data_IF_441857695498
#
_entry.id   IF_441857695498
#
_cell.length_a   1.000
_cell.length_b   1.000
_cell.length_c   1.000
_cell.angle_alpha   90.00
_cell.angle_beta   90.00
_cell.angle_gamma   90.00
#
_symmetry.space_group_name_H-M   'P 1'
#
loop_
_entity.id
_entity.type
_entity.pdbx_description
1 polymer ?
#
# COMPACT_ATOMS: atom_id res chain seq x y z
N UNK A 1 3.53 -9.91 -31.54
CA UNK A 1 1.77 -10.58 -31.47
C UNK A 1 1.00 -9.21 -31.48
N UNK A 2 -0.01 -9.10 -32.30
CA UNK A 2 -0.82 -7.88 -32.01
C UNK A 2 -2.08 -7.83 -31.31
N UNK A 3 -2.63 -9.44 -31.17
CA UNK A 3 -3.17 -9.66 -30.04
C UNK A 3 -3.22 -9.21 -28.41
N UNK A 4 -1.46 -9.62 -28.36
CA UNK A 4 -0.60 -9.38 -26.84
C UNK A 4 -1.25 -7.69 -26.54
N UNK A 5 -0.07 -6.80 -27.38
CA UNK A 5 -0.77 -5.53 -27.82
C UNK A 5 -1.86 -4.94 -27.70
N UNK A 6 -3.24 -5.37 -28.06
CA UNK A 6 -4.58 -5.24 -28.14
C UNK A 6 -5.10 -5.43 -26.69
N UNK A 7 -4.64 -6.68 -26.22
CA UNK A 7 -5.16 -6.83 -24.87
C UNK A 7 -4.33 -6.13 -23.82
N UNK A 8 -3.11 -5.72 -23.94
CA UNK A 8 -2.77 -4.65 -23.24
C UNK A 8 -3.42 -3.24 -22.84
N UNK A 9 -3.65 -2.96 -24.60
CA UNK A 9 -4.57 -1.81 -24.60
C UNK A 9 -6.37 -2.11 -24.11
N UNK A 10 -6.53 -2.97 -23.55
CA UNK A 10 -8.23 -3.42 -22.84
C UNK A 10 -7.72 -3.45 -21.56
N UNK A 11 -6.73 -3.26 -20.74
CA UNK A 11 -6.72 -3.02 -19.47
C UNK A 11 -7.23 -1.76 -19.28
N UNK A 12 -7.95 -1.70 -18.25
CA UNK A 12 -8.88 -0.67 -17.83
C UNK A 12 -8.08 -0.21 -16.06
N UNK A 13 -6.93 -1.28 -16.35
CA UNK A 13 -5.99 -1.04 -15.02
C UNK A 13 -4.96 0.58 -15.40
N UNK A 14 -4.75 0.96 -16.34
CA UNK A 14 -4.25 2.06 -16.77
C UNK A 14 -4.90 3.45 -16.86
N UNK A 15 -6.51 3.16 -16.50
CA UNK A 15 -7.25 4.32 -16.67
C UNK A 15 -7.04 4.95 -15.07
N UNK A 16 -7.28 6.25 -14.80
CA UNK A 16 -7.57 7.29 -13.38
C UNK A 16 -8.43 5.77 -12.39
N UNK A 17 -8.28 5.57 -11.41
CA UNK A 17 -9.12 4.88 -10.41
C UNK A 17 -10.12 5.94 -10.43
N UNK A 18 -10.59 6.78 -10.45
CA UNK A 18 -11.61 7.54 -10.09
C UNK A 18 -12.61 7.26 -11.89
N UNK A 19 -11.78 7.23 -12.88
CA UNK A 19 -12.42 7.07 -14.22
C UNK A 19 -13.06 5.39 -14.11
N UNK A 20 -12.74 4.36 -13.62
CA UNK A 20 -12.48 3.22 -13.29
C UNK A 20 -13.90 2.83 -12.51
N UNK A 21 -13.94 3.90 -11.49
CA UNK A 21 -14.89 3.39 -10.40
C UNK A 21 -16.45 4.06 -10.42
N UNK A 22 -16.31 5.39 -11.29
CA UNK A 22 -17.29 5.91 -11.76
C UNK A 22 -18.11 5.19 -13.53
N UNK A 23 -17.18 3.96 -13.56
CA UNK A 23 -17.75 3.16 -14.24
C UNK A 23 -18.73 1.89 -13.77
N UNK A 24 -18.97 1.60 -12.88
CA UNK A 24 -19.42 0.83 -12.10
C UNK A 24 -20.74 1.38 -11.03
N UNK A 25 -20.26 2.44 -10.14
CA UNK A 25 -20.59 3.29 -9.14
C UNK A 25 -21.50 4.17 -10.12
N UNK A 26 -22.84 4.74 -9.65
CA UNK A 26 -23.36 6.18 -9.57
C UNK A 26 -23.74 6.82 -9.02
N UNK A 27 -23.63 6.27 -7.29
CA UNK A 27 -23.99 7.60 -6.08
C UNK A 27 -23.30 7.36 -5.63
N UNK A 28 -22.94 9.14 -5.21
CA UNK A 28 -21.72 9.78 -4.95
C UNK A 28 -21.24 8.60 -3.82
N UNK A 29 -21.74 8.16 -2.85
CA UNK A 29 -20.99 7.84 -1.62
C UNK A 29 -20.57 6.83 -1.61
N UNK A 30 -20.72 5.79 -2.69
CA UNK A 30 -20.20 3.72 -3.35
C UNK A 30 -19.21 4.65 -3.51
N UNK A 31 -19.04 5.88 -4.64
CA UNK A 31 -17.41 6.35 -5.73
C UNK A 31 -16.26 6.77 -4.66
N UNK A 32 -17.01 7.59 -3.46
CA UNK A 32 -16.44 8.04 -2.10
C UNK A 32 -15.58 6.67 -1.55
N UNK A 33 -16.05 5.61 -0.97
CA UNK A 33 -15.87 4.90 -0.36
C UNK A 33 -14.50 3.68 -1.10
N UNK A 34 -14.96 3.29 -2.50
CA UNK A 34 -14.07 3.14 -3.60
C UNK A 34 -12.82 3.84 -3.86
N UNK A 35 -13.03 5.03 -3.81
CA UNK A 35 -11.60 5.93 -3.59
C UNK A 35 -11.59 6.26 -2.51
N UNK A 36 -11.85 5.81 -1.08
CA UNK A 36 -11.04 6.14 0.15
C UNK A 36 -9.68 5.67 0.14
N UNK A 37 -9.57 4.11 -0.07
CA UNK A 37 -8.07 3.60 0.09
C UNK A 37 -6.92 3.92 -0.87
N UNK A 38 -7.05 4.48 -2.02
CA UNK A 38 -5.77 5.30 -2.45
C UNK A 38 -5.49 6.33 -2.05
N UNK A 39 -6.26 7.17 -1.33
CA UNK A 39 -5.53 8.15 -0.14
C UNK A 39 -4.63 7.97 0.66
N UNK A 40 -4.52 6.38 1.40
CA UNK A 40 -3.71 5.82 1.87
C UNK A 40 -1.97 5.96 1.08
N UNK A 41 -2.16 5.94 0.00
CA UNK A 41 -0.94 6.02 -0.87
C UNK A 41 -0.39 7.43 -0.98
N UNK A 42 -1.01 8.41 -0.22
CA UNK A 42 -0.99 9.96 -0.34
C UNK A 42 -1.06 10.32 -1.79
N UNK A 43 -2.15 9.88 -2.29
CA UNK A 43 -2.03 10.18 -3.88
C UNK A 43 -4.04 10.16 -4.27
N UNK A 44 -3.94 11.57 -5.27
CA UNK A 44 -5.33 11.54 -5.54
C UNK A 44 -6.05 10.63 -6.50
N UNK A 45 -7.20 10.43 -6.24
CA UNK A 45 -7.63 9.11 -7.31
C UNK A 45 -7.96 9.11 -8.68
N UNK A 46 -7.55 10.46 -9.02
CA UNK A 46 -7.24 11.25 -10.35
C UNK A 46 -5.99 10.93 -10.95
N UNK A 47 -5.31 10.72 -10.02
CA UNK A 47 -3.57 10.33 -10.92
C UNK A 47 -2.99 8.80 -10.59
N UNK A 48 -4.05 8.42 -9.36
CA UNK A 48 -3.73 6.92 -9.01
C UNK A 48 -4.43 5.80 -10.42
N UNK A 49 -3.59 5.03 -10.30
CA UNK A 49 -4.14 4.10 -12.15
C UNK A 49 -5.14 3.12 -10.61
N UNK A 50 -6.21 2.74 -11.74
CA UNK A 50 -7.40 1.77 -11.48
C UNK A 50 -7.03 0.23 -11.15
N UNK A 51 -5.55 0.12 -11.21
CA UNK A 51 -4.80 -1.38 -10.95
C UNK A 51 -5.01 -1.75 -9.60
N UNK A 52 -4.93 -0.24 -8.85
CA UNK A 52 -5.44 -0.39 -7.27
C UNK A 52 -6.58 -0.47 -6.82
N UNK A 53 -7.43 -0.67 -7.31
CA UNK A 53 -8.87 -1.27 -7.21
C UNK A 53 -8.83 -2.30 -6.57
N UNK A 54 -7.78 -3.27 -6.60
CA UNK A 54 -7.16 -4.39 -6.39
C UNK A 54 -6.44 -4.53 -4.69
N UNK A 55 -6.67 -3.34 -3.81
CA UNK A 55 -6.12 -3.08 -2.84
C UNK A 55 -7.81 -3.23 -2.42
N UNK A 56 -8.87 -2.96 -2.81
CA UNK A 56 -10.49 -2.65 -2.28
C UNK A 56 -10.73 -3.79 -2.13
N UNK A 57 -10.29 -4.70 -3.48
CA UNK A 57 -10.69 -6.24 -3.28
C UNK A 57 -9.85 -6.95 -2.06
N UNK A 58 -8.68 -7.11 -1.92
CA UNK A 58 -8.13 -7.54 -0.54
C UNK A 58 -8.85 -7.39 0.81
N UNK A 59 -8.95 -6.17 0.71
CA UNK A 59 -9.59 -4.97 2.07
C UNK A 59 -10.68 -5.78 2.28
N UNK A 60 -11.53 -6.15 1.44
CA UNK A 60 -13.13 -6.45 1.53
C UNK A 60 -13.04 -8.25 1.54
N UNK A 61 -12.39 -8.86 0.45
CA UNK A 61 -12.31 -10.34 0.07
C UNK A 61 -11.58 -11.22 0.96
N UNK A 62 -10.38 -10.21 1.36
CA UNK A 62 -9.11 -11.35 1.90
C UNK A 62 -9.25 -11.18 3.38
N UNK A 63 -10.53 -9.83 3.60
CA UNK A 63 -10.05 -9.53 5.32
C UNK A 63 -9.50 -8.62 6.01
N UNK A 64 -9.48 -7.94 6.91
CA UNK A 64 -8.24 -7.32 7.64
C UNK A 64 -8.14 -8.16 8.97
N UNK A 65 -6.82 -9.07 9.03
CA UNK A 65 -6.62 -9.30 10.10
C UNK A 65 -5.74 -8.63 11.23
N UNK A 66 -5.76 -9.17 12.50
CA UNK A 66 -4.68 -8.05 13.93
C UNK A 66 -4.01 -9.19 14.05
N UNK A 67 -2.95 -9.40 14.38
CA UNK A 67 -2.10 -10.52 15.12
C UNK A 67 -2.23 -10.33 16.53
N UNK A 68 -2.26 -11.48 17.12
CA UNK A 68 -2.54 -11.60 18.81
C UNK A 68 -0.72 -11.10 18.97
N UNK A 69 -0.74 -10.04 20.15
CA UNK A 69 0.08 -9.17 20.46
C UNK A 69 0.94 -7.92 20.09
N UNK A 70 -0.19 -8.01 19.04
CA UNK A 70 0.07 -6.50 17.90
C UNK A 70 1.02 -7.09 16.28
N UNK A 71 1.16 -5.85 16.21
CA UNK A 71 1.64 -5.50 14.54
C UNK A 71 2.97 -5.61 14.82
N UNK A 72 3.76 -5.22 15.99
CA UNK A 72 5.02 -5.85 15.91
C UNK A 72 5.54 -7.75 16.33
N UNK A 73 4.72 -8.27 16.29
CA UNK A 73 4.92 -9.58 16.10
C UNK A 73 4.89 -9.93 14.47
N UNK A 74 4.51 -9.49 13.58
CA UNK A 74 4.94 -9.54 11.98
C UNK A 74 6.43 -9.52 11.90
N UNK A 75 7.39 -8.64 12.28
CA UNK A 75 8.67 -8.70 12.27
C UNK A 75 9.63 -9.39 12.91
N UNK A 76 8.89 -9.58 13.93
CA UNK A 76 9.84 -10.35 15.08
C UNK A 76 9.73 -11.63 14.76
N UNK A 77 8.46 -12.39 14.01
CA UNK A 77 8.65 -13.91 13.77
C UNK A 77 9.39 -13.68 12.03
N UNK A 78 9.24 -12.83 11.50
CA UNK A 78 9.84 -13.11 9.82
C UNK A 78 11.56 -12.86 10.50
N UNK A 79 11.99 -11.94 11.46
CA UNK A 79 13.32 -11.74 11.84
C UNK A 79 13.79 -13.29 12.12
N UNK A 80 12.81 -14.44 13.35
CA UNK A 80 12.98 -15.52 13.83
C UNK A 80 13.23 -17.02 12.80
N UNK A 81 12.44 -16.45 11.14
CA UNK A 81 12.70 -17.51 9.94
C UNK A 81 13.99 -16.98 9.25
N UNK A 82 13.80 -15.99 9.26
CA UNK A 82 15.63 -15.31 8.57
C UNK A 82 16.36 -15.85 9.57
N UNK A 83 16.63 -15.44 10.64
CA UNK A 83 17.98 -16.52 11.38
C UNK A 83 18.01 -17.33 11.63
N UNK A 84 16.70 -18.63 11.67
CA UNK A 84 16.86 -20.04 11.22
C UNK A 84 17.38 -20.14 9.71
N UNK A 85 17.46 -19.37 8.55
CA UNK A 85 18.16 -19.32 7.11
C UNK A 85 19.42 -18.87 7.20
N UNK A 86 19.75 -18.68 8.57
CA UNK A 86 20.95 -18.13 8.73
C UNK A 86 21.69 -16.88 8.31
N UNK A 87 20.51 -16.11 8.29
CA UNK A 87 20.65 -14.74 8.38
C UNK A 87 21.06 -13.89 9.52
N UNK A 88 22.77 -13.22 8.71
CA UNK A 88 23.02 -12.39 10.22
C UNK A 88 22.16 -10.79 10.09
N UNK A 89 21.72 -10.19 11.14
CA UNK A 89 21.30 -8.86 10.94
C UNK A 89 21.79 -8.19 11.69
N UNK A 90 22.63 -7.02 11.14
CA UNK A 90 23.49 -5.73 11.54
C UNK A 90 22.39 -4.87 11.86
N UNK A 91 21.95 -4.43 12.70
CA UNK A 91 21.57 -3.17 13.46
C UNK A 91 22.75 -2.19 13.30
N UNK A 92 22.38 -0.61 13.10
CA UNK A 92 23.43 0.33 13.07
C UNK A 92 22.05 0.98 14.57
N UNK A 93 23.33 1.65 15.77
CA UNK A 93 22.87 1.92 16.26
C UNK A 93 22.64 3.75 16.11
N UNK A 94 21.26 4.25 16.09
CA UNK A 94 20.66 5.55 15.62
C UNK A 94 21.90 6.54 16.15
N UNK A 95 21.88 7.20 14.30
CA UNK A 95 23.59 8.21 14.63
C UNK A 95 22.95 9.34 15.78
N UNK A 96 22.86 9.43 16.42
CA UNK A 96 22.09 10.68 17.25
C UNK A 96 22.21 10.18 19.09
N UNK A 97 23.18 9.28 19.84
CA UNK A 97 23.51 8.96 20.86
C UNK A 97 24.66 9.64 22.08
N UNK A 98 24.99 10.69 21.05
CA UNK A 98 26.11 11.19 21.44
C UNK A 98 26.54 12.76 21.94
N UNK A 99 25.59 13.95 20.48
CA UNK A 99 25.76 15.13 20.97
C UNK A 99 24.40 15.83 21.05
N UNK A 100 24.57 16.55 21.90
CA UNK A 100 23.41 17.89 22.14
C UNK A 100 22.85 17.99 21.12
N UNK A 101 22.15 19.59 20.59
CA UNK A 101 20.25 19.09 21.03
C UNK A 101 19.71 18.78 20.10
N UNK A 102 18.92 17.65 19.76
CA UNK A 102 17.96 17.30 18.71
C UNK A 102 17.05 18.59 18.03
N UNK A 103 17.53 19.80 16.83
CA UNK A 103 16.64 20.41 16.06
C UNK A 103 15.96 19.83 15.04
N UNK A 104 14.71 19.60 15.45
CA UNK A 104 13.67 19.42 14.75
C UNK A 104 13.48 18.82 13.22
N UNK A 105 13.00 17.81 13.43
CA UNK A 105 12.06 17.46 12.03
C UNK A 105 11.16 18.28 11.68
N UNK A 106 11.46 19.47 10.83
CA UNK A 106 10.36 19.98 9.79
C UNK A 106 9.84 19.35 8.87
N UNK A 107 8.39 18.88 8.68
CA UNK A 107 8.03 18.12 8.27
C UNK A 107 7.82 19.44 7.11
N UNK A 108 7.55 19.31 5.76
CA UNK A 108 7.99 20.32 4.82
C UNK A 108 9.15 21.36 4.49
#
# INVERSE_FOLDING_TARGET
DVRMVREVFRLDMLKSQSSHVKGFFKHPDHIKIMEWPVLFLGGAPSSVPAMYSLMNYAAIVLGTHYPDGGMVRVPLAMKAVAEELGVEFKVRPPKCAGLRPCITFRWW
#
